data_IF_307394122103
#
_entry.id   IF_307394122103
#
_cell.length_a   1.000
_cell.length_b   1.000
_cell.length_c   1.000
_cell.angle_alpha   90.00
_cell.angle_beta   90.00
_cell.angle_gamma   90.00
#
_symmetry.space_group_name_H-M   'P 1'
#
loop_
_entity.id
_entity.type
_entity.pdbx_description
1 polymer ?
#
# COMPACT_ATOMS: atom_id res chain seq x y z
N UNK A 1 27.41 10.60 -5.90
CA UNK A 1 25.55 10.84 -5.48
C UNK A 1 25.37 12.48 -5.66
N UNK A 2 24.25 12.24 -6.54
CA UNK A 2 23.55 13.33 -6.37
C UNK A 2 22.94 13.27 -5.09
N UNK A 3 22.76 15.14 -4.39
CA UNK A 3 22.52 15.33 -3.05
C UNK A 3 20.97 15.34 -3.40
N UNK A 4 20.30 13.96 -2.23
CA UNK A 4 18.89 14.12 -2.44
C UNK A 4 18.29 15.19 -1.30
N UNK A 5 18.82 15.61 -0.85
CA UNK A 5 18.38 16.61 -0.23
C UNK A 5 18.96 18.12 -0.42
N UNK A 6 17.73 19.30 -0.46
CA UNK A 6 18.80 20.71 -1.01
C UNK A 6 19.05 21.43 0.05
N UNK A 7 19.84 22.42 0.65
CA UNK A 7 19.64 22.92 1.61
C UNK A 7 20.15 24.46 1.27
N UNK A 8 19.63 25.52 2.06
CA UNK A 8 19.97 26.81 1.99
C UNK A 8 19.32 27.80 3.57
N UNK A 9 19.66 28.50 3.81
CA UNK A 9 19.48 29.53 4.67
C UNK A 9 18.69 30.84 3.95
N UNK A 10 17.98 31.66 4.04
CA UNK A 10 17.23 32.92 3.75
C UNK A 10 17.05 33.96 4.49
N UNK A 11 17.50 34.48 5.47
CA UNK A 11 17.24 35.77 6.39
C UNK A 11 16.46 35.16 7.65
N UNK A 12 17.43 33.91 8.20
CA UNK A 12 17.23 32.59 9.39
C UNK A 12 16.21 31.87 9.05
N UNK A 13 15.65 31.55 7.74
CA UNK A 13 14.67 30.69 7.34
C UNK A 13 15.19 29.52 6.55
N UNK A 14 15.07 28.00 7.82
CA UNK A 14 15.60 26.95 6.24
C UNK A 14 15.09 26.48 5.42
N UNK A 15 15.34 27.16 4.25
CA UNK A 15 14.54 26.01 3.07
C UNK A 15 15.25 24.51 2.79
N UNK A 16 14.96 23.60 2.72
CA UNK A 16 14.99 22.36 2.46
C UNK A 16 14.25 21.61 1.23
N UNK A 17 14.49 21.15 0.32
CA UNK A 17 13.92 20.51 -0.54
C UNK A 17 14.69 19.16 -0.71
N UNK A 18 13.64 18.04 -0.57
CA UNK A 18 13.61 17.40 -1.09
C UNK A 18 13.67 16.73 -2.82
N UNK A 19 14.72 16.26 -3.07
CA UNK A 19 14.94 16.16 -4.63
C UNK A 19 16.14 14.84 -4.87
N UNK A 20 15.10 13.71 -4.75
CA UNK A 20 15.01 12.25 -4.94
C UNK A 20 14.31 11.81 -6.00
N UNK A 21 14.24 12.21 -7.30
CA UNK A 21 13.39 11.82 -8.50
C UNK A 21 13.47 9.70 -8.30
N UNK A 22 12.34 10.05 -9.55
CA UNK A 22 11.22 10.24 -9.91
C UNK A 22 9.96 10.93 -9.05
N UNK A 23 10.23 10.59 -7.82
CA UNK A 23 8.72 10.71 -6.89
C UNK A 23 8.97 11.29 -5.37
N UNK A 24 9.98 11.29 -5.00
CA UNK A 24 10.64 11.32 -3.70
C UNK A 24 10.06 10.60 -2.43
N UNK A 25 10.78 9.29 -3.21
CA UNK A 25 9.97 8.29 -2.16
C UNK A 25 11.42 8.04 -1.06
N UNK A 26 10.42 7.79 0.09
CA UNK A 26 10.94 8.22 1.15
C UNK A 26 12.16 7.46 1.76
N UNK A 27 12.87 7.39 0.46
CA UNK A 27 14.11 5.79 0.81
C UNK A 27 14.80 6.24 1.97
N UNK A 28 15.92 5.50 2.89
CA UNK A 28 16.18 5.47 3.75
C UNK A 28 17.96 6.50 3.30
N UNK A 29 17.61 6.88 1.88
CA UNK A 29 19.23 7.38 2.03
C UNK A 29 18.52 8.89 2.27
N UNK A 30 17.38 9.03 1.71
CA UNK A 30 16.48 10.51 1.49
C UNK A 30 16.41 10.87 3.48
N UNK A 31 15.81 9.72 3.90
CA UNK A 31 15.52 9.83 5.68
C UNK A 31 16.82 10.36 6.06
N UNK A 32 17.77 9.83 5.81
CA UNK A 32 19.33 9.98 6.08
C UNK A 32 19.38 11.04 5.98
N UNK A 33 19.25 12.13 4.39
CA UNK A 33 19.69 13.27 4.47
C UNK A 33 18.76 14.09 5.13
N UNK A 34 17.56 13.97 4.77
CA UNK A 34 16.75 14.76 5.98
C UNK A 34 16.76 15.11 7.20
N UNK A 35 17.46 13.79 7.82
CA UNK A 35 17.96 13.53 9.18
C UNK A 35 19.08 14.78 9.28
N UNK A 36 20.05 14.66 8.53
CA UNK A 36 21.38 15.30 8.57
C UNK A 36 20.99 17.26 9.04
N UNK A 37 19.83 17.16 8.00
CA UNK A 37 19.76 18.95 7.51
C UNK A 37 18.64 19.16 8.83
N UNK A 38 18.08 18.64 8.99
CA UNK A 38 17.54 18.95 10.35
C UNK A 38 18.30 18.80 11.73
N UNK A 39 18.95 18.27 11.44
CA UNK A 39 20.35 18.46 13.04
C UNK A 39 21.04 19.81 12.50
N UNK A 40 21.52 19.73 11.39
CA UNK A 40 21.87 21.59 10.92
C UNK A 40 21.12 22.61 11.48
N UNK A 41 19.79 22.50 11.29
CA UNK A 41 18.88 23.55 11.80
C UNK A 41 18.48 23.75 13.20
N UNK A 42 18.35 22.68 13.85
CA UNK A 42 18.41 22.57 15.11
C UNK A 42 20.20 23.52 15.91
N UNK A 43 21.20 22.69 15.54
CA UNK A 43 21.94 23.44 15.73
C UNK A 43 22.81 24.62 15.74
N UNK A 44 21.34 25.41 14.59
CA UNK A 44 22.00 26.93 13.91
C UNK A 44 21.58 27.91 14.21
N UNK A 45 22.07 27.97 15.44
CA UNK A 45 21.27 29.67 15.88
C UNK A 45 20.76 30.74 15.69
N UNK A 46 21.22 30.84 14.14
CA UNK A 46 20.86 31.78 13.40
C UNK A 46 19.58 31.62 12.29
N UNK A 47 19.42 30.18 12.52
CA UNK A 47 17.91 29.84 11.93
C UNK A 47 16.83 29.43 12.88
N UNK A 48 15.82 30.40 12.54
CA UNK A 48 14.56 30.94 13.23
C UNK A 48 13.16 29.47 12.82
N UNK A 49 13.39 29.49 11.69
CA UNK A 49 12.24 28.23 11.28
C UNK A 49 12.41 27.55 9.91
N UNK A 50 12.52 26.44 9.67
CA UNK A 50 12.41 25.59 8.69
C UNK A 50 10.94 25.32 7.51
N UNK A 51 11.55 25.51 6.17
CA UNK A 51 10.44 24.94 5.27
C UNK A 51 11.09 23.97 4.78
N UNK A 52 9.94 23.03 4.55
CA UNK A 52 10.29 21.76 3.58
C UNK A 52 9.72 21.72 2.36
N UNK A 53 10.45 21.41 1.24
CA UNK A 53 9.18 20.88 0.07
C UNK A 53 10.09 20.15 -1.01
N UNK A 54 9.59 19.54 -2.03
CA UNK A 54 9.56 18.66 -2.62
C UNK A 54 9.98 19.33 -4.12
N UNK A 55 10.59 18.98 -4.96
CA UNK A 55 11.53 19.03 -6.38
C UNK A 55 10.42 18.00 -7.26
N UNK A 56 10.65 18.71 -8.45
CA UNK A 56 10.04 18.17 -9.24
C UNK A 56 8.68 17.60 -9.67
N UNK A 57 7.94 16.79 -10.11
CA UNK A 57 6.09 16.70 -10.07
C UNK A 57 5.44 16.66 -8.81
N UNK A 58 6.07 16.11 -7.96
CA UNK A 58 4.76 16.32 -6.34
C UNK A 58 5.64 16.19 -4.97
N UNK A 59 5.62 16.43 -4.63
CA UNK A 59 5.90 16.73 -2.90
C UNK A 59 6.46 15.37 -2.84
N UNK A 60 5.91 14.19 -2.49
CA UNK A 60 6.40 12.37 -2.24
C UNK A 60 5.08 11.42 -2.57
N UNK A 61 5.69 10.54 -3.30
CA UNK A 61 4.53 9.42 -3.18
C UNK A 61 4.72 8.18 -1.57
N UNK A 62 5.36 8.52 -0.40
CA UNK A 62 5.33 8.32 0.44
C UNK A 62 6.67 7.63 0.52
N UNK A 63 6.74 5.98 1.24
CA UNK A 63 7.48 5.27 1.93
C UNK A 63 7.88 4.44 0.64
N UNK A 64 9.68 4.00 1.00
CA UNK A 64 9.75 3.26 -0.03
C UNK A 64 9.20 2.06 -0.10
N UNK A 65 8.48 1.12 -1.10
CA UNK A 65 7.55 -0.11 -0.64
C UNK A 65 9.02 -1.36 -0.74
N UNK A 66 9.75 -0.79 -1.58
CA UNK A 66 10.90 -1.93 -1.88
C UNK A 66 11.85 -2.09 -0.87
N UNK A 67 11.90 -1.43 0.33
CA UNK A 67 12.11 -2.08 1.95
C UNK A 67 11.34 -2.43 2.38
N UNK A 68 10.06 -2.83 1.93
CA UNK A 68 8.93 -3.16 3.15
C UNK A 68 9.27 -4.79 3.33
N UNK A 69 9.57 -5.30 4.45
CA UNK A 69 10.08 -6.79 4.42
C UNK A 69 11.54 -7.02 4.81
N UNK A 70 12.17 -5.99 4.73
CA UNK A 70 13.67 -6.11 4.60
C UNK A 70 14.18 -5.46 5.81
N UNK A 71 15.27 -5.38 6.56
CA UNK A 71 16.02 -4.96 7.46
C UNK A 71 15.72 -3.42 7.31
N UNK A 72 15.05 -2.99 8.66
CA UNK A 72 14.86 -1.38 8.89
C UNK A 72 16.04 -0.45 8.56
N UNK A 73 15.92 0.44 7.34
CA UNK A 73 16.72 1.62 7.85
C UNK A 73 16.70 2.40 8.15
N UNK A 74 17.92 3.16 9.01
CA UNK A 74 17.99 4.35 9.77
C UNK A 74 18.06 5.36 9.19
N UNK A 75 17.66 6.72 9.85
CA UNK A 75 16.77 6.41 10.36
C UNK A 75 15.23 6.27 10.10
N UNK A 76 14.07 5.27 10.58
CA UNK A 76 12.94 5.27 10.20
C UNK A 76 11.85 6.11 9.86
N UNK A 77 11.14 5.96 9.03
CA UNK A 77 10.23 7.26 9.08
C UNK A 77 9.07 7.68 10.21
N UNK A 78 9.35 6.56 10.58
CA UNK A 78 8.74 7.51 12.61
C UNK A 78 9.91 7.85 13.11
N UNK A 79 10.84 7.57 13.69
CA UNK A 79 12.11 8.40 13.73
C UNK A 79 12.04 10.30 13.37
N UNK A 80 12.14 9.98 11.55
CA UNK A 80 11.99 11.25 11.20
C UNK A 80 10.91 12.24 11.48
N UNK A 81 9.41 11.74 11.48
CA UNK A 81 8.43 12.24 12.06
C UNK A 81 8.51 12.89 13.30
N UNK A 82 9.29 12.09 14.23
CA UNK A 82 9.34 12.19 16.11
C UNK A 82 10.45 13.74 15.87
N UNK A 83 11.53 13.49 15.20
CA UNK A 83 12.58 14.60 15.38
C UNK A 83 11.77 15.53 14.69
N UNK A 84 10.79 15.88 13.70
CA UNK A 84 10.67 17.03 13.17
C UNK A 84 9.23 17.81 13.87
N UNK A 85 8.67 16.89 14.73
CA UNK A 85 7.22 16.96 15.54
C UNK A 85 8.39 17.72 16.82
N UNK A 86 9.33 17.22 16.96
CA UNK A 86 10.16 17.19 18.48
C UNK A 86 10.92 18.64 18.19
N UNK A 87 11.46 19.31 17.18
CA UNK A 87 12.09 20.72 17.28
C UNK A 87 11.24 21.75 17.95
N UNK A 88 12.19 22.59 18.21
CA UNK A 88 12.02 24.09 18.91
C UNK A 88 11.73 25.06 18.42
N UNK A 89 12.05 24.95 16.81
CA UNK A 89 11.77 25.82 15.80
C UNK A 89 10.57 25.44 15.00
N UNK A 90 9.70 26.60 14.41
CA UNK A 90 8.58 26.29 13.90
C UNK A 90 9.10 25.53 12.49
N UNK A 91 8.68 24.67 11.86
CA UNK A 91 8.52 23.50 10.39
C UNK A 91 7.54 23.90 9.81
N UNK A 92 7.52 24.38 8.82
CA UNK A 92 6.23 24.57 7.84
C UNK A 92 6.65 23.24 6.44
N UNK A 93 5.98 22.45 6.23
CA UNK A 93 5.56 21.58 5.15
C UNK A 93 4.55 22.26 3.85
N UNK A 94 5.29 21.91 2.82
CA UNK A 94 4.71 22.90 1.87
C UNK A 94 4.55 22.06 0.47
N UNK A 95 3.49 21.36 0.45
CA UNK A 95 3.40 19.96 -0.47
C UNK A 95 2.65 20.56 -1.78
N UNK A 96 3.05 20.37 -3.15
CA UNK A 96 2.79 19.95 -4.56
C UNK A 96 2.47 18.71 -5.27
N UNK A 97 1.22 18.97 -6.04
CA UNK A 97 0.57 17.48 -6.83
C UNK A 97 0.34 16.31 -5.76
N UNK A 98 1.09 15.54 -4.97
CA UNK A 98 0.97 14.39 -4.20
C UNK A 98 1.56 14.51 -2.76
N UNK A 99 1.20 14.28 -1.86
CA UNK A 99 1.61 14.12 -0.98
C UNK A 99 0.77 12.51 -0.35
N UNK A 100 1.54 11.71 -0.63
CA UNK A 100 0.83 9.87 -0.20
C UNK A 100 1.37 9.24 0.98
N UNK A 101 0.58 8.53 2.01
CA UNK A 101 1.19 7.65 2.30
C UNK A 101 2.07 8.64 3.96
N UNK A 102 3.10 7.73 3.77
CA UNK A 102 4.70 8.24 4.49
C UNK A 102 4.95 9.86 4.51
N UNK A 103 4.83 10.15 3.36
CA UNK A 103 4.77 11.51 3.05
C UNK A 103 3.84 12.35 4.15
N UNK A 104 2.44 12.08 3.67
CA UNK A 104 1.47 12.72 4.40
C UNK A 104 1.17 12.74 6.03
N UNK A 105 1.83 11.68 6.54
CA UNK A 105 2.30 11.59 7.68
C UNK A 105 3.41 12.33 8.56
N UNK A 106 4.31 12.55 7.43
CA UNK A 106 5.64 13.48 7.74
C UNK A 106 5.20 14.47 7.62
N UNK A 107 4.14 15.16 7.03
CA UNK A 107 3.48 16.63 6.76
C UNK A 107 2.60 16.92 7.84
N UNK A 108 1.69 15.66 8.28
CA UNK A 108 1.01 16.23 9.86
C UNK A 108 2.18 16.14 11.04
N UNK A 109 3.74 15.45 11.33
CA UNK A 109 4.47 15.55 11.82
C UNK A 109 5.29 17.18 12.41
N UNK A 110 5.13 17.88 11.30
CA UNK A 110 5.24 19.13 10.92
C UNK A 110 4.73 19.92 11.57
N UNK A 111 4.93 21.32 12.00
CA UNK A 111 4.16 22.21 12.53
C UNK A 111 3.34 23.30 12.01
N UNK A 112 3.26 23.50 11.11
CA UNK A 112 2.64 23.93 10.02
C UNK A 112 2.06 23.00 8.51
N UNK A 113 1.26 23.54 8.09
CA UNK A 113 1.13 22.61 6.89
C UNK A 113 0.75 23.90 5.63
N UNK A 114 1.09 23.82 4.57
CA UNK A 114 0.63 24.32 3.66
C UNK A 114 0.66 23.59 2.25
N UNK A 115 -0.36 23.83 1.07
CA UNK A 115 -0.19 23.24 -0.36
C UNK A 115 -0.23 24.54 -1.30
N UNK A 116 0.08 23.98 -2.51
CA UNK A 116 -0.36 24.61 -3.65
C UNK A 116 -1.77 24.16 -3.84
N UNK A 117 -2.51 24.66 -4.97
CA UNK A 117 -3.83 24.39 -5.14
C UNK A 117 -3.81 23.30 -6.21
N UNK A 118 -4.78 22.49 -5.76
CA UNK A 118 -4.99 21.09 -6.44
C UNK A 118 -4.20 19.86 -5.90
N UNK A 119 -3.23 19.81 -4.74
CA UNK A 119 -2.49 19.24 -4.38
C UNK A 119 -3.54 18.21 -3.50
N UNK A 120 -3.03 16.87 -3.72
CA UNK A 120 -3.94 15.37 -3.32
C UNK A 120 -3.20 15.14 -1.96
N UNK A 121 -3.85 15.15 -0.96
CA UNK A 121 -2.91 14.32 0.37
C UNK A 121 -4.06 13.01 0.62
N UNK A 122 -3.14 12.03 0.90
CA UNK A 122 -4.15 10.57 1.05
C UNK A 122 -3.21 9.60 1.90
N UNK A 123 -4.29 9.17 2.84
CA UNK A 123 -3.31 7.42 3.20
C UNK A 123 -3.57 6.22 2.51
N UNK A 124 -3.74 5.80 1.58
CA UNK A 124 -3.62 4.62 0.64
C UNK A 124 -2.81 3.42 1.04
N UNK A 125 -2.38 3.30 2.53
CA UNK A 125 -1.59 1.55 2.85
C UNK A 125 -2.44 0.85 3.09
N UNK A 126 -4.15 0.78 2.99
CA UNK A 126 -4.68 0.09 2.93
C UNK A 126 -4.80 -0.55 1.73
N UNK A 127 -4.57 -0.39 0.51
CA UNK A 127 -4.17 -1.14 -0.76
C UNK A 127 -3.23 -1.71 -0.71
N UNK A 128 -2.50 -1.83 -0.08
CA UNK A 128 -1.28 -2.56 0.17
C UNK A 128 -1.47 -3.62 1.47
N UNK A 129 -2.61 -3.31 1.79
CA UNK A 129 -2.73 -4.37 3.10
C UNK A 129 -2.12 -4.09 4.11
N UNK A 130 -1.63 -2.50 4.37
CA UNK A 130 -0.81 -2.05 6.03
C UNK A 130 -1.62 -0.64 6.31
N UNK A 131 -1.30 -0.83 7.49
CA UNK A 131 -1.54 0.85 8.06
C UNK A 131 -0.66 1.95 7.75
N UNK A 132 -0.86 2.99 8.09
CA UNK A 132 -0.23 3.85 8.31
C UNK A 132 0.77 3.72 9.33
N UNK A 133 2.20 4.04 9.65
CA UNK A 133 2.91 3.21 10.44
C UNK A 133 3.87 4.35 10.49
N UNK A 134 3.42 5.90 10.60
CA UNK A 134 4.63 6.92 10.91
C UNK A 134 3.81 7.76 11.54
N UNK A 135 2.93 7.43 12.38
CA UNK A 135 1.98 8.26 13.61
C UNK A 135 0.40 8.58 12.75
N UNK A 136 0.55 7.86 11.48
CA UNK A 136 -0.57 8.61 10.29
C UNK A 136 -2.11 8.54 11.48
N UNK A 137 -1.73 7.71 12.05
CA UNK A 137 -3.31 6.99 12.93
C UNK A 137 -3.54 7.51 14.02
N UNK A 138 -2.04 8.13 14.25
CA UNK A 138 -2.37 9.38 15.53
C UNK A 138 -2.78 10.94 15.72
N UNK A 139 -1.94 11.49 14.64
CA UNK A 139 -2.09 12.55 14.12
C UNK A 139 -3.05 13.06 13.26
N UNK A 140 -3.74 11.90 12.13
CA UNK A 140 -4.70 12.61 11.64
C UNK A 140 -6.26 12.73 12.58
N UNK A 141 -6.43 11.77 13.19
CA UNK A 141 -7.79 12.02 14.51
C UNK A 141 -7.35 13.49 15.20
N UNK A 142 -6.64 14.07 15.72
CA UNK A 142 -5.83 14.92 15.95
C UNK A 142 -6.65 15.96 15.36
N UNK A 143 -6.06 15.77 13.79
CA UNK A 143 -6.21 17.15 13.23
C UNK A 143 -7.72 17.48 12.70
N UNK A 144 -8.40 16.39 12.24
CA UNK A 144 -9.91 16.47 11.55
C UNK A 144 -10.85 15.68 12.12
N UNK A 145 -10.47 15.06 13.32
CA UNK A 145 -11.42 14.08 14.20
C UNK A 145 -11.41 12.84 13.50
N UNK A 146 -11.96 11.61 14.33
CA UNK A 146 -11.31 10.48 14.30
C UNK A 146 -12.71 10.09 12.89
N UNK A 147 -14.09 10.44 12.68
CA UNK A 147 -14.96 10.26 11.52
C UNK A 147 -14.23 10.48 10.40
N UNK A 148 -13.81 11.76 10.04
CA UNK A 148 -13.28 12.01 8.94
C UNK A 148 -11.47 11.22 8.57
N UNK A 149 -10.91 11.47 9.57
CA UNK A 149 -9.72 10.55 9.47
C UNK A 149 -10.14 8.96 9.52
N UNK A 150 -11.55 8.34 9.73
CA UNK A 150 -11.31 6.91 9.25
C UNK A 150 -11.77 6.90 8.09
N UNK A 151 -12.57 7.53 7.23
CA UNK A 151 -12.68 7.62 6.51
C UNK A 151 -12.08 7.95 5.39
N UNK A 152 -10.89 8.39 5.60
CA UNK A 152 -9.81 8.80 4.50
C UNK A 152 -8.70 7.45 4.71
N UNK A 153 -8.37 6.67 5.43
CA UNK A 153 -7.45 5.53 5.96
C UNK A 153 -8.13 4.20 5.66
N UNK A 154 -9.39 4.45 5.98
CA UNK A 154 -10.35 2.81 5.24
C UNK A 154 -10.11 2.60 3.99
N UNK A 155 -10.21 4.13 3.40
CA UNK A 155 -10.51 3.87 1.59
C UNK A 155 -9.17 4.97 0.84
N UNK A 156 -9.04 4.41 -0.11
CA UNK A 156 -7.81 4.47 -0.98
C UNK A 156 -7.96 6.02 -2.01
N UNK A 157 -9.01 6.90 -0.96
CA UNK A 157 -8.46 8.07 -1.65
C UNK A 157 -8.13 9.40 -1.32
N UNK A 158 -8.23 10.09 -1.94
CA UNK A 158 -7.25 11.45 -1.11
C UNK A 158 -7.78 12.54 -0.99
N UNK A 159 -7.62 13.45 -0.46
CA UNK A 159 -8.39 14.98 -0.37
C UNK A 159 -7.73 15.57 -1.02
N UNK A 160 -8.61 16.42 -2.00
CA UNK A 160 -7.51 18.20 -3.03
C UNK A 160 -7.61 19.29 -1.77
N UNK A 161 -6.75 20.25 -1.86
CA UNK A 161 -6.13 20.92 -0.56
C UNK A 161 -7.38 22.08 -0.41
N UNK A 162 -8.44 22.30 -1.44
CA UNK A 162 -9.18 23.02 -1.13
C UNK A 162 -10.30 22.26 0.09
N UNK A 163 -10.59 21.46 0.40
CA UNK A 163 -11.04 19.86 1.32
C UNK A 163 -10.22 20.39 1.99
N UNK A 164 -9.09 19.45 2.33
CA UNK A 164 -7.92 19.85 3.25
C UNK A 164 -7.82 21.06 3.89
N UNK A 165 -7.86 22.27 3.11
CA UNK A 165 -8.20 23.28 4.34
C UNK A 165 -9.41 23.69 4.72
N UNK A 166 -10.40 23.45 4.17
CA UNK A 166 -11.82 23.57 4.95
C UNK A 166 -12.02 22.46 6.49
N UNK A 167 -11.35 21.39 6.51
CA UNK A 167 -11.45 20.90 7.54
C UNK A 167 -10.70 20.91 8.58
N UNK A 168 -10.02 21.32 8.39
CA UNK A 168 -8.55 21.72 9.04
C UNK A 168 -7.10 21.06 9.52
N UNK A 169 -7.20 20.50 7.58
CA UNK A 169 -5.54 19.47 7.63
C UNK A 169 -4.66 20.61 7.07
N UNK A 170 -4.65 21.48 6.74
CA UNK A 170 -4.28 22.55 6.17
C UNK A 170 -4.30 24.18 6.93
N UNK A 171 -3.15 24.57 6.86
CA UNK A 171 -2.91 25.85 7.73
C UNK A 171 -3.28 26.91 6.11
N UNK A 172 -3.00 26.68 5.18
CA UNK A 172 -2.81 28.15 4.22
C UNK A 172 -2.95 27.09 2.86
N UNK A 173 -3.44 27.88 1.84
CA UNK A 173 -2.99 27.28 0.18
C UNK A 173 -2.50 28.37 -0.91
N UNK A 174 -1.15 27.96 -0.88
CA UNK A 174 -0.15 29.23 -1.58
C UNK A 174 -0.72 29.52 -2.95
N UNK A 175 -1.16 30.27 -3.53
CA UNK A 175 -1.38 30.86 -4.72
C UNK A 175 0.13 31.64 -5.34
N UNK A 176 0.18 31.08 -6.73
CA UNK A 176 1.56 31.16 -7.02
C UNK A 176 3.01 30.60 -6.68
N UNK A 177 4.36 31.09 -6.68
CA UNK A 177 5.28 30.49 -6.26
C UNK A 177 4.93 29.86 -5.00
N UNK A 178 5.16 28.53 -4.79
CA UNK A 178 5.17 27.69 -4.11
C UNK A 178 6.35 27.84 -2.40
N UNK A 179 7.44 28.01 -3.23
CA UNK A 179 9.05 28.08 -2.09
C UNK A 179 8.83 29.55 -1.32
N UNK A 180 8.26 30.75 -2.49
CA UNK A 180 8.23 31.80 -1.96
C UNK A 180 7.14 32.46 -0.99
N UNK A 181 5.66 31.71 -1.12
CA UNK A 181 5.05 31.27 -0.23
C UNK A 181 5.16 30.75 1.45
N UNK A 182 5.33 29.64 1.07
CA UNK A 182 5.84 29.41 1.92
C UNK A 182 7.06 29.72 3.20
N UNK A 183 7.80 30.38 2.41
CA UNK A 183 8.91 31.40 2.99
C UNK A 183 8.95 32.41 4.00
N UNK A 184 7.64 33.02 3.27
CA UNK A 184 6.53 34.26 3.43
C UNK A 184 5.99 33.63 4.52
N UNK A 185 5.44 33.15 4.50
CA UNK A 185 4.83 32.58 5.68
C UNK A 185 6.00 31.96 7.08
N UNK A 186 6.56 31.51 6.56
CA UNK A 186 7.53 31.00 8.09
C UNK A 186 7.72 32.58 8.79
N UNK A 187 8.56 33.03 7.85
CA UNK A 187 8.86 34.54 8.19
C UNK A 187 7.96 35.63 9.17
N UNK A 188 6.75 35.09 9.10
CA UNK A 188 5.61 35.70 9.47
C UNK A 188 5.13 34.87 10.99
N UNK A 189 5.49 33.82 11.11
CA UNK A 189 5.51 32.99 12.28
C UNK A 189 6.64 33.94 12.83
N UNK A 190 8.09 33.56 12.57
CA UNK A 190 9.06 34.34 13.21
C UNK A 190 8.95 35.72 13.68
N UNK A 191 8.27 36.69 12.90
CA UNK A 191 8.29 38.15 13.06
C UNK A 191 6.88 37.96 14.10
N UNK A 192 5.76 37.29 14.33
CA UNK A 192 4.49 37.55 15.61
C UNK A 192 5.21 36.68 16.48
N UNK A 193 6.36 35.54 16.62
CA UNK A 193 6.37 35.19 17.88
C UNK A 193 5.87 33.77 17.73
N UNK A 194 5.12 33.57 16.70
CA UNK A 194 4.31 32.42 16.73
C UNK A 194 5.46 30.63 16.55
N UNK A 195 5.41 30.34 17.96
CA UNK A 195 5.98 29.05 18.40
C UNK A 195 5.40 28.06 17.58
N UNK A 196 6.30 26.72 17.89
CA UNK A 196 5.62 25.24 17.44
C UNK A 196 3.92 24.72 17.93
N UNK A 197 3.84 24.48 17.04
CA UNK A 197 2.06 23.41 17.27
C UNK A 197 2.06 21.63 17.21
N UNK A 198 2.26 21.18 18.55
CA UNK A 198 2.65 19.93 18.28
C UNK A 198 1.09 18.84 18.37
N UNK A 199 0.88 18.38 16.79
CA UNK A 199 0.17 17.55 16.42
C UNK A 199 -0.45 16.82 17.95
N UNK A 200 0.40 15.98 18.09
CA UNK A 200 0.52 15.06 19.68
C UNK A 200 -0.65 15.62 20.81
N UNK A 201 -0.14 16.79 20.67
CA UNK A 201 0.08 17.69 22.26
C UNK A 201 -2.03 18.14 21.85
N UNK A 202 -2.35 18.18 20.54
CA UNK A 202 -3.85 18.70 20.55
C UNK A 202 -5.08 17.24 20.00
N UNK A 203 -5.56 17.40 21.52
CA UNK A 203 -6.72 16.15 21.58
C UNK A 203 -8.24 16.87 21.56
N UNK A 204 -8.29 18.31 21.21
CA UNK A 204 -9.51 18.77 21.15
C UNK A 204 -10.63 18.14 20.20
N UNK A 205 -10.11 18.05 18.91
CA UNK A 205 -11.37 17.22 18.07
C UNK A 205 -11.51 15.30 18.77
N UNK A 206 -10.61 15.01 19.36
CA UNK A 206 -10.70 13.90 20.37
C UNK A 206 -11.64 13.28 22.13
N UNK A 207 -12.02 14.97 22.37
CA UNK A 207 -12.19 15.35 23.81
C UNK A 207 -13.26 14.89 23.89
N UNK A 208 -14.35 14.18 23.00
CA UNK A 208 -15.98 13.36 23.24
C UNK A 208 -15.35 12.55 23.01
N UNK A 209 -15.53 11.25 24.25
CA UNK A 209 -14.85 9.76 24.30
C UNK A 209 -16.42 9.11 23.57
N UNK A 210 -17.04 9.58 24.20
CA UNK A 210 -18.55 9.27 23.54
C UNK A 210 -18.90 8.83 21.83
N UNK A 211 -18.72 10.20 21.50
CA UNK A 211 -18.98 10.49 19.92
C UNK A 211 -18.00 9.47 19.28
N UNK A 212 -16.42 9.63 19.74
CA UNK A 212 -15.76 8.90 19.14
C UNK A 212 -15.91 7.47 19.10
N UNK A 213 -16.15 6.80 20.25
CA UNK A 213 -16.54 5.53 20.60
C UNK A 213 -17.87 4.94 19.34
N UNK A 214 -18.48 6.11 19.29
CA UNK A 214 -19.93 5.64 18.19
C UNK A 214 -19.27 5.46 16.89
N UNK A 215 -18.44 6.34 16.40
CA UNK A 215 -17.72 6.48 14.90
C UNK A 215 -16.96 5.00 15.09
N UNK A 216 -16.54 4.87 15.70
CA UNK A 216 -15.34 3.49 16.11
C UNK A 216 -16.59 2.57 15.69
N UNK A 217 -17.45 2.00 16.28
CA UNK A 217 -18.72 1.16 15.74
C UNK A 217 -18.83 1.06 14.49
N UNK A 218 -19.53 2.48 14.20
CA UNK A 218 -20.25 2.56 12.77
C UNK A 218 -18.86 2.31 11.91
N UNK A 219 -17.63 2.48 12.00
CA UNK A 219 -16.79 1.84 10.77
C UNK A 219 -16.46 0.42 11.27
N UNK A 220 -16.50 -0.05 12.62
CA UNK A 220 -16.37 -1.59 12.43
C UNK A 220 -17.55 -2.25 11.65
N UNK A 221 -18.80 -1.49 11.97
CA UNK A 221 -20.48 -2.13 11.28
C UNK A 221 -19.72 -2.30 9.62
N UNK A 222 -19.42 -1.25 8.78
CA UNK A 222 -19.75 -0.88 8.20
C UNK A 222 -18.38 -1.93 7.67
N UNK A 223 -17.58 -2.11 7.87
CA UNK A 223 -16.36 -3.08 7.34
C UNK A 223 -16.24 -4.48 7.73
N UNK A 224 -17.47 -5.45 7.91
CA UNK A 224 -17.69 -6.34 8.91
C UNK A 224 -17.30 -7.39 7.75
N UNK A 225 -17.51 -7.42 6.76
CA UNK A 225 -17.44 -8.11 5.44
C UNK A 225 -16.37 -7.77 4.30
N UNK A 226 -15.88 -6.82 5.00
CA UNK A 226 -14.21 -6.61 4.36
C UNK A 226 -13.48 -7.73 4.14
N UNK A 227 -12.94 -7.99 2.86
CA UNK A 227 -11.97 -9.25 3.23
C UNK A 227 -10.77 -8.76 3.11
N UNK A 228 -10.14 -7.88 3.06
CA UNK A 228 -9.10 -6.82 4.12
C UNK A 228 -8.96 -7.26 5.39
N UNK A 229 -7.65 -7.23 5.64
CA UNK A 229 -7.37 -7.25 7.50
C UNK A 229 -7.23 -6.00 7.59
N UNK A 230 -6.01 -5.36 7.07
CA UNK A 230 -5.88 -3.95 7.46
C UNK A 230 -6.57 -2.85 7.74
N UNK A 231 -7.57 -2.54 6.63
CA UNK A 231 -9.02 -1.92 7.97
C UNK A 231 -8.90 -2.30 8.99
N UNK A 232 -9.60 -3.00 9.28
CA UNK A 232 -9.82 -3.54 10.69
C UNK A 232 -8.69 -2.66 11.70
N UNK A 233 -7.53 -3.11 11.06
CA UNK A 233 -6.34 -2.47 12.11
C UNK A 233 -6.46 -0.72 11.93
N UNK A 234 -6.62 -0.40 10.90
CA UNK A 234 -6.71 1.24 10.89
C UNK A 234 -7.92 1.64 11.92
N UNK A 235 -8.63 0.84 12.61
CA UNK A 235 -9.85 1.00 12.92
C UNK A 235 -9.17 1.30 14.45
N UNK A 236 -8.54 0.32 15.08
CA UNK A 236 -8.04 -0.06 16.48
C UNK A 236 -6.94 0.53 16.59
N UNK A 237 -6.37 1.25 15.34
CA UNK A 237 -5.23 2.46 15.74
C UNK A 237 -5.87 3.39 15.61
N UNK A 238 -6.87 3.93 15.32
CA UNK A 238 -7.22 5.05 15.80
C UNK A 238 -8.09 4.91 16.95
N UNK A 239 -8.74 4.26 17.69
CA UNK A 239 -9.31 3.29 18.76
C UNK A 239 -8.69 3.76 20.01
N UNK A 240 -7.31 3.46 19.52
CA UNK A 240 -6.20 3.41 20.40
C UNK A 240 -5.60 5.04 20.42
N UNK A 241 -5.46 5.64 19.70
CA UNK A 241 -5.51 7.33 19.61
C UNK A 241 -6.52 7.86 20.49
N UNK A 242 -7.74 7.53 20.57
CA UNK A 242 -8.65 7.94 21.65
C UNK A 242 -8.51 7.01 22.66
N UNK A 243 -7.99 6.35 23.37
CA UNK A 243 -7.91 5.62 24.66
C UNK A 243 -6.53 5.93 25.40
N UNK A 244 -5.36 5.83 24.57
CA UNK A 244 -3.84 5.75 25.04
C UNK A 244 -3.44 7.67 25.21
N UNK A 245 -2.41 7.63 25.92
CA UNK A 245 -1.26 8.66 25.50
C UNK A 245 -0.48 8.19 24.42
N UNK A 246 0.06 9.64 23.65
CA UNK A 246 0.32 9.72 22.06
C UNK A 246 1.26 8.55 21.67
N UNK A 247 2.31 8.68 22.60
CA UNK A 247 3.69 7.16 22.44
C UNK A 247 3.26 6.03 22.66
N UNK A 248 2.01 5.30 23.97
CA UNK A 248 1.67 4.31 24.18
C UNK A 248 0.84 4.23 21.95
N UNK A 249 0.16 4.96 21.70
CA UNK A 249 -0.04 4.93 20.46
C UNK A 249 0.26 4.80 19.62
N UNK A 250 1.34 5.90 19.34
CA UNK A 250 2.40 5.33 18.29
C UNK A 250 2.92 3.55 18.34
N UNK A 251 3.10 3.08 19.58
CA UNK A 251 3.84 1.90 19.98
C UNK A 251 2.65 0.96 19.47
N UNK A 252 1.46 1.23 20.08
CA UNK A 252 0.49 0.08 19.08
C UNK A 252 0.05 0.41 17.63
N UNK A 253 0.21 1.74 16.61
CA UNK A 253 0.25 1.57 15.43
C UNK A 253 1.65 1.26 15.21
N UNK A 254 2.48 0.75 15.11
CA UNK A 254 3.84 0.09 15.21
C UNK A 254 3.96 -1.50 15.11
N UNK A 255 3.66 -1.61 16.49
CA UNK A 255 2.43 -3.08 15.92
C UNK A 255 2.20 -3.45 15.02
N UNK A 256 0.80 -2.96 14.56
CA UNK A 256 -0.11 -3.33 14.12
C UNK A 256 0.41 -3.03 12.67
N UNK A 257 1.35 -2.10 11.84
CA UNK A 257 2.30 -2.06 10.76
C UNK A 257 3.23 -3.33 10.55
N UNK A 258 4.05 -3.70 12.01
CA UNK A 258 5.12 -4.80 11.69
C UNK A 258 3.90 -6.28 11.10
N UNK A 259 3.21 -5.97 12.03
CA UNK A 259 2.27 -7.46 11.74
C UNK A 259 1.41 -7.11 10.25
N UNK A 260 1.26 -6.35 9.48
CA UNK A 260 0.76 -6.32 8.78
C UNK A 260 1.70 -6.33 7.93
N UNK A 261 3.40 -6.06 7.76
CA UNK A 261 3.66 -6.16 6.95
C UNK A 261 4.36 -7.76 6.39
N UNK A 262 4.29 -8.54 7.19
CA UNK A 262 4.06 -9.91 7.53
C UNK A 262 2.97 -10.96 7.28
N UNK A 263 2.10 -9.93 6.86
CA UNK A 263 0.51 -10.24 6.82
C UNK A 263 0.64 -11.32 5.43
N UNK A 264 0.12 -12.60 4.83
CA UNK A 264 -0.37 -13.16 3.67
C UNK A 264 -0.83 -12.06 2.62
N UNK A 265 -1.77 -11.42 3.10
CA UNK A 265 -2.87 -10.12 2.29
C UNK A 265 -1.82 -9.10 2.05
N UNK A 266 -0.59 -8.67 2.58
CA UNK A 266 0.57 -7.72 2.27
C UNK A 266 1.09 -7.77 1.27
N UNK A 267 1.68 -9.07 1.70
CA UNK A 267 2.66 -9.47 0.92
C UNK A 267 2.01 -10.11 -0.66
N UNK A 268 0.98 -9.96 -1.24
CA UNK A 268 0.44 -10.36 -1.97
C UNK A 268 0.14 -9.04 -2.40
N UNK A 269 -0.57 -8.08 -1.97
CA UNK A 269 -0.93 -6.57 -2.35
C UNK A 269 0.22 -6.28 -2.66
N UNK A 270 1.17 -5.71 -2.35
CA UNK A 270 2.45 -5.05 -2.56
C UNK A 270 3.01 -6.02 -3.53
N UNK A 271 3.05 -6.94 -3.58
CA UNK A 271 3.54 -8.14 -4.75
C UNK A 271 3.21 -7.36 -6.07
N UNK A 272 1.31 -7.42 -6.22
CA UNK A 272 0.62 -6.99 -7.23
C UNK A 272 1.17 -5.85 -7.44
N UNK A 273 1.28 -4.56 -6.82
CA UNK A 273 1.68 -2.91 -6.63
C UNK A 273 2.67 -3.38 -7.49
N UNK A 274 3.60 -3.68 -7.53
CA UNK A 274 5.20 -4.08 -8.05
C UNK A 274 5.25 -4.63 -9.54
N UNK A 275 4.60 -5.78 -9.80
CA UNK A 275 4.40 -6.70 -10.74
C UNK A 275 3.49 -5.54 -11.64
N UNK A 276 2.69 -4.83 -11.36
CA UNK A 276 1.65 -3.94 -12.54
C UNK A 276 2.42 -2.77 -12.74
N UNK A 277 3.56 -2.65 -12.33
CA UNK A 277 4.18 -1.45 -12.56
C UNK A 277 5.70 -1.85 -13.77
N UNK A 278 5.81 -3.17 -13.66
CA UNK A 278 7.20 -3.65 -14.34
C UNK A 278 6.26 -4.50 -15.65
N UNK A 279 5.38 -4.45 -15.49
CA UNK A 279 4.53 -5.72 -16.57
C UNK A 279 5.23 -5.25 -18.18
N UNK A 280 5.52 -6.13 -19.11
CA UNK A 280 5.41 -6.00 -20.27
C UNK A 280 3.91 -5.26 -21.12
N UNK A 281 4.68 -4.46 -22.03
CA UNK A 281 4.17 -3.56 -22.37
C UNK A 281 2.73 -4.17 -23.65
N UNK A 282 3.42 -5.33 -24.31
CA UNK A 282 2.98 -6.22 -25.40
C UNK A 282 1.67 -7.03 -24.42
N UNK A 283 1.59 -7.29 -23.12
CA UNK A 283 0.91 -8.00 -22.45
C UNK A 283 -0.11 -6.75 -21.46
N UNK A 284 -0.16 -5.87 -21.14
CA UNK A 284 -0.41 -5.21 -20.31
C UNK A 284 -0.09 -3.41 -20.31
N UNK A 285 -0.77 -2.73 -20.25
CA UNK A 285 -0.78 -1.27 -19.96
C UNK A 285 -1.15 -0.67 -18.84
N UNK A 286 -0.59 -0.12 -17.48
CA UNK A 286 -1.78 0.59 -16.74
C UNK A 286 -1.69 2.01 -16.86
N UNK A 287 -3.01 2.65 -16.79
CA UNK A 287 -2.80 3.83 -17.37
C UNK A 287 -3.53 4.45 -16.24
N UNK A 288 -3.27 5.70 -15.31
CA UNK A 288 -4.27 6.46 -14.43
C UNK A 288 -4.90 5.49 -13.40
N UNK A 289 -4.14 4.10 -13.00
CA UNK A 289 -4.44 3.21 -11.95
C UNK A 289 -5.72 2.23 -12.47
N UNK A 290 -5.70 2.25 -14.16
CA UNK A 290 -6.88 1.22 -14.67
C UNK A 290 -5.82 0.64 -15.86
N UNK A 291 -6.03 -1.10 -15.32
CA UNK A 291 -4.82 -1.74 -16.12
C UNK A 291 -5.80 -2.59 -17.26
N UNK A 292 -5.29 -2.34 -18.29
CA UNK A 292 -5.90 -3.08 -19.69
C UNK A 292 -5.39 -4.71 -20.39
N UNK A 293 -5.26 -5.53 -20.12
CA UNK A 293 -4.64 -6.37 -21.19
C UNK A 293 -4.94 -5.56 -22.87
N UNK A 294 -3.22 -6.06 -23.73
CA UNK A 294 -2.90 -5.64 -24.80
C UNK A 294 -2.93 -7.10 -25.71
N UNK A 295 -3.55 -6.65 -27.35
CA UNK A 295 -4.02 -7.36 -28.20
C UNK A 295 -2.78 -7.65 -28.86
N UNK A 296 -2.19 -8.50 -29.38
CA UNK A 296 -2.65 -10.06 -29.42
C UNK A 296 -2.32 -11.05 -27.78
N UNK A 297 -1.22 -10.71 -27.77
CA UNK A 297 -0.13 -11.71 -26.71
C UNK A 297 -0.89 -11.61 -25.24
N UNK A 298 -1.30 -10.30 -24.53
CA UNK A 298 -2.26 -9.95 -23.14
C UNK A 298 -3.86 -11.17 -23.10
N UNK A 299 -4.71 -10.83 -24.48
CA UNK A 299 -5.57 -11.90 -24.60
C UNK A 299 -5.40 -12.80 -24.60
N UNK A 300 -4.58 -13.15 -25.17
CA UNK A 300 -3.79 -15.28 -25.68
C UNK A 300 -3.71 -15.61 -24.41
N UNK A 301 -2.64 -14.78 -23.84
CA UNK A 301 -2.26 -15.07 -22.21
C UNK A 301 -3.78 -15.43 -21.59
N UNK A 302 -4.60 -14.16 -21.71
CA UNK A 302 -5.28 -14.30 -20.61
C UNK A 302 -6.36 -15.47 -20.93
N UNK A 303 -6.62 -16.10 -22.10
CA UNK A 303 -8.04 -16.88 -22.35
C UNK A 303 -7.07 -18.22 -22.14
N UNK A 304 -5.66 -18.44 -22.76
CA UNK A 304 -4.81 -19.69 -21.76
C UNK A 304 -5.92 -19.81 -20.29
N UNK A 305 -5.40 -18.84 -19.12
CA UNK A 305 -5.31 -18.97 -17.87
C UNK A 305 -6.84 -19.34 -17.69
N UNK A 306 -7.87 -18.68 -18.24
CA UNK A 306 -9.56 -18.78 -18.17
C UNK A 306 -9.79 -20.41 -18.74
N UNK A 307 -8.87 -21.17 -19.63
CA UNK A 307 -9.08 -22.31 -20.06
C UNK A 307 -8.45 -23.09 -19.09
N UNK A 308 -7.71 -23.07 -18.60
CA UNK A 308 -7.15 -23.63 -17.64
C UNK A 308 -7.70 -24.01 -16.54
N UNK A 309 -8.65 -22.76 -15.83
CA UNK A 309 -9.52 -22.93 -14.95
C UNK A 309 -10.65 -23.16 -15.01
N UNK A 310 -11.39 -23.43 -15.97
CA UNK A 310 -12.65 -23.62 -16.91
C UNK A 310 -12.47 -25.32 -16.89
N UNK A 311 -11.92 -25.21 -17.76
CA UNK A 311 -10.79 -27.02 -17.61
C UNK A 311 -10.90 -27.83 -16.57
N UNK A 312 -10.18 -27.30 -15.43
CA UNK A 312 -10.24 -28.36 -14.51
C UNK A 312 -11.62 -27.92 -13.41
N UNK A 313 -11.97 -27.15 -13.78
CA UNK A 313 -13.93 -26.83 -13.27
C UNK A 313 -14.83 -28.21 -13.84
N UNK A 314 -14.55 -28.18 -15.18
CA UNK A 314 -15.47 -29.17 -15.98
C UNK A 314 -15.02 -30.67 -15.43
N UNK A 315 -13.58 -30.92 -15.57
CA UNK A 315 -12.76 -32.29 -15.08
C UNK A 315 -13.36 -32.45 -14.14
N UNK A 316 -13.48 -31.97 -12.51
CA UNK A 316 -14.04 -32.52 -11.48
C UNK A 316 -15.70 -32.75 -11.20
N UNK A 317 -15.72 -32.08 -12.21
CA UNK A 317 -17.68 -32.59 -12.30
C UNK A 317 -18.07 -33.24 -13.47
N UNK A 318 -17.15 -33.87 -14.48
CA UNK A 318 -17.66 -35.21 -15.62
C UNK A 318 -16.73 -36.10 -14.51
N UNK A 319 -16.08 -35.65 -14.15
CA UNK A 319 -15.26 -37.04 -12.93
C UNK A 319 -15.89 -37.31 -11.65
N UNK A 320 -17.02 -36.70 -11.77
CA UNK A 320 -17.90 -36.94 -10.65
C UNK A 320 -17.16 -36.94 -8.80
N UNK A 321 -16.19 -35.86 -9.37
CA UNK A 321 -15.37 -35.27 -7.79
C UNK A 321 -16.07 -34.48 -6.91
N UNK A 322 -16.67 -33.10 -7.15
CA UNK A 322 -17.33 -32.21 -7.02
C UNK A 322 -18.46 -32.00 -8.18
N UNK A 323 -19.51 -31.53 -7.80
CA UNK A 323 -20.71 -30.76 -8.41
C UNK A 323 -20.54 -29.05 -8.76
N UNK A 324 -21.09 -28.80 -10.09
CA UNK A 324 -21.02 -27.60 -10.53
C UNK A 324 -21.08 -26.41 -9.14
N UNK A 325 -21.96 -26.78 -8.26
CA UNK A 325 -22.57 -25.91 -6.95
C UNK A 325 -21.76 -26.02 -6.01
N UNK A 326 -20.49 -27.06 -5.86
CA UNK A 326 -19.28 -27.46 -5.03
C UNK A 326 -18.28 -26.43 -5.72
N UNK A 327 -18.26 -26.33 -7.32
CA UNK A 327 -17.24 -26.09 -7.40
C UNK A 327 -17.38 -24.75 -7.29
N UNK A 328 -18.57 -24.03 -7.52
CA UNK A 328 -18.58 -22.49 -7.58
C UNK A 328 -18.54 -21.99 -6.09
N UNK A 329 -19.02 -22.62 -5.08
CA UNK A 329 -18.98 -22.43 -3.70
C UNK A 329 -17.28 -22.14 -3.28
N UNK A 330 -16.65 -23.07 -3.68
CA UNK A 330 -15.16 -23.24 -3.42
C UNK A 330 -14.56 -22.05 -3.84
N UNK A 331 -14.72 -21.82 -4.82
CA UNK A 331 -14.00 -20.23 -5.90
C UNK A 331 -14.76 -19.13 -4.94
N UNK A 332 -15.61 -19.26 -4.88
CA UNK A 332 -16.48 -18.25 -4.11
C UNK A 332 -16.29 -17.89 -2.54
N UNK A 333 -15.61 -19.48 -2.13
CA UNK A 333 -15.09 -18.93 -0.28
C UNK A 333 -13.97 -18.48 -0.95
N UNK A 334 -13.26 -19.25 -1.90
CA UNK A 334 -11.46 -18.24 -2.03
C UNK A 334 -11.54 -16.87 -2.44
N UNK A 335 -12.47 -16.43 -2.99
CA UNK A 335 -12.29 -15.03 -3.08
C UNK A 335 -12.86 -14.66 -4.64
N UNK A 336 -13.65 -15.34 -5.67
CA UNK A 336 -13.55 -14.99 -6.60
C UNK A 336 -15.16 -14.56 -7.08
N UNK A 337 -14.89 -13.34 -7.80
CA UNK A 337 -16.40 -12.36 -8.00
C UNK A 337 -17.22 -13.38 -8.98
N UNK A 338 -16.55 -14.18 -9.81
CA UNK A 338 -17.44 -14.94 -11.16
C UNK A 338 -16.76 -16.16 -11.37
N UNK A 339 -17.64 -17.05 -11.61
CA UNK A 339 -17.19 -18.32 -11.09
C UNK A 339 -18.07 -19.02 -12.57
N UNK A 340 -16.79 -20.36 -12.44
CA UNK A 340 -17.41 -21.00 -13.94
C UNK A 340 -18.92 -21.12 -14.38
N UNK A 341 -19.67 -21.47 -13.55
CA UNK A 341 -21.26 -22.06 -14.07
C UNK A 341 -22.19 -20.88 -13.09
N UNK A 342 -21.64 -20.00 -12.85
CA UNK A 342 -22.70 -18.62 -13.42
C UNK A 342 -23.46 -18.61 -12.07
N UNK A 343 -23.02 -19.59 -10.68
CA UNK A 343 -23.73 -18.96 -9.86
C UNK A 343 -24.14 -17.98 -9.22
N UNK A 344 -24.89 -16.56 -9.78
CA UNK A 344 -25.43 -15.82 -9.23
C UNK A 344 -26.80 -16.31 -8.50
N UNK A 345 -26.52 -17.05 -7.44
CA UNK A 345 -27.52 -16.63 -6.63
C UNK A 345 -27.57 -18.13 -5.36
N UNK A 346 -27.22 -19.57 -5.86
CA UNK A 346 -27.07 -20.59 -5.20
C UNK A 346 -25.52 -21.30 -4.96
N UNK A 347 -24.90 -20.81 -3.99
CA UNK A 347 -24.28 -22.01 -3.58
C UNK A 347 -24.82 -22.62 -2.87
N UNK A 348 -26.56 -22.68 -2.82
CA UNK A 348 -27.24 -23.31 -2.17
C UNK A 348 -27.06 -23.57 -0.40
N UNK A 349 -26.37 -22.83 0.25
CA UNK A 349 -25.88 -23.07 1.55
C UNK A 349 -24.85 -23.89 1.28
N UNK A 350 -24.43 -24.49 0.66
CA UNK A 350 -23.25 -25.54 0.51
C UNK A 350 -21.81 -24.34 1.18
N UNK A 351 -21.05 -25.53 1.84
CA UNK A 351 -19.83 -24.32 2.51
C UNK A 351 -19.45 -24.46 1.50
N UNK A 352 -17.98 -23.64 1.11
CA UNK A 352 -16.90 -23.71 0.07
C UNK A 352 -16.13 -24.39 0.37
N UNK A 353 -15.24 -25.54 -0.32
CA UNK A 353 -14.20 -26.31 -0.02
C UNK A 353 -12.75 -25.55 -0.86
N UNK A 354 -11.49 -24.98 0.45
CA UNK A 354 -10.33 -24.68 0.01
C UNK A 354 -9.74 -25.66 -0.58
N UNK A 355 -9.81 -26.57 -0.64
CA UNK A 355 -8.77 -27.63 -1.12
C UNK A 355 -9.40 -27.90 -2.60
N UNK A 356 -10.78 -27.78 -2.86
CA UNK A 356 -11.29 -28.14 -4.05
C UNK A 356 -10.84 -26.77 -5.06
N UNK A 357 -10.81 -25.19 -4.32
CA UNK A 357 -10.41 -24.38 -4.56
C UNK A 357 -8.72 -24.24 -5.12
N UNK A 358 -7.94 -24.23 -4.38
CA UNK A 358 -6.79 -24.80 -4.55
C UNK A 358 -6.72 -25.65 -5.52
N UNK A 359 -7.34 -27.18 -5.48
CA UNK A 359 -7.15 -27.77 -7.06
C UNK A 359 -7.24 -27.17 -8.30
N UNK A 360 -8.41 -26.46 -8.07
CA UNK A 360 -8.89 -25.32 -9.64
C UNK A 360 -7.78 -24.97 -10.15
N UNK A 361 -7.29 -23.76 -9.24
CA UNK A 361 -5.95 -22.65 -8.97
C UNK A 361 -4.88 -23.65 -9.27
N UNK A 362 -4.44 -24.65 -8.96
CA UNK A 362 -3.20 -25.23 -9.67
C UNK A 362 -3.65 -25.44 -10.40
N UNK A 363 -4.49 -25.39 -11.69
CA UNK A 363 -4.55 -25.82 -13.03
C UNK A 363 -4.13 -24.33 -13.79
N UNK A 364 -4.72 -23.37 -12.90
CA UNK A 364 -3.63 -21.91 -13.56
C UNK A 364 -2.23 -21.68 -13.40
N UNK A 365 -1.69 -22.45 -12.49
CA UNK A 365 -0.56 -22.54 -11.71
C UNK A 365 0.43 -23.05 -12.91
N UNK A 366 0.21 -24.14 -13.21
CA UNK A 366 0.12 -25.18 -14.45
C UNK A 366 0.74 -24.61 -15.45
N UNK A 367 -0.33 -23.88 -16.01
CA UNK A 367 -0.67 -23.41 -17.50
C UNK A 367 0.29 -21.72 -17.48
N UNK A 368 0.15 -20.95 -16.11
CA UNK A 368 1.35 -19.88 -15.87
C UNK A 368 2.43 -20.45 -15.97
N UNK A 369 3.19 -21.61 -15.38
CA UNK A 369 4.56 -21.83 -15.40
C UNK A 369 4.80 -21.88 -17.48
N UNK A 370 3.91 -23.47 -17.76
CA UNK A 370 3.95 -23.42 -19.09
C UNK A 370 4.32 -22.20 -19.72
N UNK A 371 3.57 -20.68 -19.50
CA UNK A 371 3.20 -19.80 -20.77
C UNK A 371 5.07 -19.00 -19.99
N UNK A 372 5.41 -19.30 -19.53
CA UNK A 372 6.84 -18.71 -18.75
C UNK A 372 8.00 -19.88 -19.94
N UNK A 373 7.48 -20.72 -19.58
CA UNK A 373 8.84 -21.73 -20.28
C UNK A 373 8.97 -21.46 -21.94
N UNK A 374 7.82 -21.30 -22.41
CA UNK A 374 7.90 -20.90 -23.60
C UNK A 374 8.11 -19.89 -23.97
N UNK A 375 8.28 -18.52 -23.06
CA UNK A 375 8.43 -17.48 -23.44
C UNK A 375 7.80 -16.40 -23.93
N UNK A 376 6.13 -17.28 -23.37
CA UNK A 376 5.08 -16.70 -24.11
C UNK A 376 4.41 -15.36 -23.45
N UNK A 377 5.09 -15.72 -21.82
CA UNK A 377 5.04 -14.67 -20.63
C UNK A 377 6.46 -14.42 -19.98
N UNK A 378 7.05 -13.18 -19.65
CA UNK A 378 8.45 -13.41 -19.47
C UNK A 378 8.55 -13.85 -18.17
N UNK A 379 7.57 -13.19 -17.01
CA UNK A 379 8.20 -13.45 -15.23
C UNK A 379 6.56 -13.89 -14.94
N UNK A 380 7.07 -15.12 -13.62
CA UNK A 380 6.31 -15.44 -12.93
C UNK A 380 4.96 -14.12 -12.46
N UNK A 381 5.56 -13.44 -12.11
CA UNK A 381 4.61 -11.99 -11.77
C UNK A 381 3.57 -11.46 -12.88
N UNK A 382 3.74 -11.76 -13.96
CA UNK A 382 3.04 -11.13 -15.00
C UNK A 382 1.90 -11.90 -15.44
N UNK A 383 2.08 -13.32 -14.87
CA UNK A 383 0.95 -14.55 -15.21
C UNK A 383 -0.01 -14.02 -14.04
N UNK A 384 0.40 -13.68 -12.77
CA UNK A 384 -0.35 -12.55 -11.94
C UNK A 384 -1.39 -11.68 -11.73
N UNK A 385 -0.23 -10.81 -12.74
CA UNK A 385 -1.17 -9.54 -13.20
C UNK A 385 -2.25 -9.98 -14.36
N UNK A 386 -2.22 -10.85 -14.98
CA UNK A 386 -3.30 -10.91 -15.95
C UNK A 386 -3.80 -12.18 -15.49
N UNK A 387 -3.78 -12.81 -14.29
CA UNK A 387 -4.81 -13.07 -14.20
C UNK A 387 -6.08 -11.82 -13.13
N UNK A 388 -5.28 -11.46 -12.19
CA UNK A 388 -6.06 -10.45 -11.18
C UNK A 388 -7.06 -9.73 -12.42
N UNK A 389 -6.50 -9.54 -13.38
CA UNK A 389 -7.34 -8.42 -14.10
C UNK A 389 -8.07 -9.08 -15.51
N UNK A 390 -7.40 -9.85 -15.67
CA UNK A 390 -7.91 -10.86 -17.14
C UNK A 390 -9.13 -11.85 -16.29
N UNK A 391 -8.84 -12.85 -15.51
CA UNK A 391 -9.16 -14.01 -15.04
C UNK A 391 -10.21 -13.50 -13.59
N UNK A 392 -9.81 -12.05 -13.05
CA UNK A 392 -10.88 -11.82 -11.59
C UNK A 392 -9.92 -12.45 -10.48
N UNK A 393 -9.16 -12.96 -10.85
CA UNK A 393 -8.51 -13.75 -9.69
C UNK A 393 -8.23 -12.52 -8.81
N UNK A 394 -8.35 -13.46 -7.24
CA UNK A 394 -8.53 -13.09 -5.79
C UNK A 394 -7.20 -11.85 -5.79
N UNK A 395 -7.26 -10.21 -5.79
CA UNK A 395 -6.54 -9.30 -5.91
C UNK A 395 -5.91 -9.45 -4.30
N UNK A 396 -6.14 -9.90 -3.23
CA UNK A 396 -5.84 -9.89 -2.26
C UNK A 396 -5.04 -10.88 -1.41
N UNK A 397 -5.04 -12.21 -2.84
CA UNK A 397 -4.11 -13.34 -3.26
C UNK A 397 -2.98 -12.85 -4.06
N UNK A 398 -2.91 -12.16 -4.55
CA UNK A 398 -1.75 -11.29 -5.35
C UNK A 398 -1.80 -12.58 -6.78
N UNK A 399 -2.42 -13.63 -7.41
CA UNK A 399 -2.42 -14.19 -8.39
C UNK A 399 -2.44 -15.74 -8.25
N UNK A 400 -2.53 -16.46 -9.29
CA UNK A 400 -2.57 -18.27 -8.99
C UNK A 400 -0.85 -18.24 -8.83
N UNK A 401 0.15 -17.58 -9.01
CA UNK A 401 1.64 -18.37 -8.37
C UNK A 401 1.94 -17.94 -7.16
N UNK A 402 1.76 -16.14 -7.08
CA UNK A 402 1.85 -15.66 -5.47
C UNK A 402 0.99 -16.60 -4.14
N UNK A 403 -0.36 -16.81 -4.86
CA UNK A 403 -0.68 -17.54 -3.84
C UNK A 403 -0.66 -19.16 -3.48
N UNK A 404 0.10 -19.57 -4.61
CA UNK A 404 0.61 -20.69 -4.51
C UNK A 404 1.89 -20.84 -3.71
N UNK A 405 2.56 -19.56 -3.74
CA UNK A 405 4.05 -19.53 -3.02
C UNK A 405 3.23 -19.57 -1.35
N UNK A 406 2.25 -18.73 -1.04
CA UNK A 406 1.92 -18.38 -0.04
C UNK A 406 1.36 -19.49 0.45
N UNK A 407 0.52 -20.18 0.24
CA UNK A 407 0.37 -21.89 0.70
C UNK A 407 1.27 -22.95 0.81
N UNK A 408 2.04 -22.51 -0.17
CA UNK A 408 3.75 -23.15 0.49
C UNK A 408 3.62 -24.52 -1.42
N UNK A 409 4.69 -24.12 -1.87
CA UNK A 409 5.42 -24.87 -2.99
C UNK A 409 5.22 -26.09 -3.10
N UNK A 410 5.94 -27.04 -1.86
CA UNK A 410 6.22 -28.01 -1.66
C UNK A 410 5.39 -28.67 -1.48
N UNK A 411 4.19 -28.49 -0.84
CA UNK A 411 3.17 -29.36 -1.04
C UNK A 411 1.92 -29.06 -1.89
N UNK A 412 1.97 -27.92 -2.59
CA UNK A 412 1.15 -27.79 -3.77
C UNK A 412 1.61 -29.32 -5.08
N UNK A 413 3.25 -28.97 -4.89
CA UNK A 413 4.04 -30.11 -6.13
C UNK A 413 3.35 -31.19 -5.27
N UNK A 414 3.46 -31.67 -3.93
CA UNK A 414 2.88 -32.92 -3.34
C UNK A 414 1.49 -33.25 -4.23
N UNK A 415 0.56 -32.60 -4.08
CA UNK A 415 -0.74 -32.73 -4.38
C UNK A 415 -1.11 -32.42 -6.17
N UNK A 416 -0.04 -32.11 -6.54
CA UNK A 416 -0.03 -31.78 -8.02
C UNK A 416 0.32 -32.95 -8.57
N UNK A 417 1.08 -33.64 -7.96
CA UNK A 417 1.27 -35.21 -8.38
C UNK A 417 0.59 -36.20 -8.57
N UNK A 418 -0.32 -36.28 -7.43
CA UNK A 418 -1.39 -37.18 -6.63
C UNK A 418 -2.57 -36.95 -7.84
N UNK A 419 -2.52 -35.78 -7.70
CA UNK A 419 -3.94 -34.99 -8.80
C UNK A 419 -3.71 -35.18 -10.72
N UNK A 420 -2.19 -35.28 -11.15
CA UNK A 420 -1.72 -35.78 -12.31
C UNK A 420 -2.07 -37.15 -12.36
N UNK A 421 -2.23 -37.87 -11.39
CA UNK A 421 -3.07 -39.28 -11.50
C UNK A 421 -4.44 -39.48 -12.51
N UNK A 422 -5.08 -38.39 -11.64
CA UNK A 422 -6.30 -38.13 -12.65
C UNK A 422 -6.36 -37.69 -13.66
N UNK A 423 -5.14 -36.33 -13.84
CA UNK A 423 -5.69 -35.91 -15.35
C UNK A 423 -4.20 -35.19 -15.77
N UNK A 424 -3.57 -35.08 -16.60
CA UNK A 424 -2.23 -34.09 -17.08
C UNK A 424 -2.68 -32.64 -16.94
N UNK A 425 -4.18 -31.93 -16.87
CA UNK A 425 -4.23 -30.98 -15.84
C UNK A 425 -3.46 -30.48 -15.29
N UNK A 426 -2.95 -31.42 -13.99
CA UNK A 426 -1.96 -30.91 -12.84
C UNK A 426 -0.98 -31.39 -12.92
N UNK A 427 -0.45 -31.68 -14.17
CA UNK A 427 0.68 -32.04 -14.40
C UNK A 427 1.96 -31.35 -13.95
N UNK A 428 2.77 -31.46 -13.19
CA UNK A 428 4.21 -30.94 -12.36
C UNK A 428 4.80 -29.77 -13.36
N UNK A 429 4.61 -28.69 -12.91
CA UNK A 429 5.80 -28.28 -14.79
C UNK A 429 7.55 -28.14 -13.67
N UNK A 430 7.89 -28.34 -14.77
CA UNK A 430 9.01 -27.85 -14.67
C UNK A 430 10.03 -26.58 -13.88
N UNK A 431 9.14 -25.68 -14.08
CA UNK A 431 9.24 -24.01 -13.32
C UNK A 431 9.12 -24.13 -11.86
N UNK A 432 7.93 -25.28 -11.52
CA UNK A 432 7.51 -25.16 -10.03
C UNK A 432 9.04 -25.87 -9.51
N UNK A 433 9.45 -26.78 -9.72
CA UNK A 433 10.78 -27.23 -9.20
C UNK A 433 12.12 -26.62 -9.18
N UNK A 434 12.14 -25.21 -10.27
CA UNK A 434 12.77 -24.53 -9.95
C UNK A 434 12.13 -23.51 -8.65
N UNK A 435 11.43 -22.91 -8.62
CA UNK A 435 10.98 -22.41 -7.74
C UNK A 435 10.88 -22.66 -6.47
N UNK A 436 10.42 -24.09 -6.07
CA UNK A 436 10.64 -24.59 -4.60
C UNK A 436 12.50 -24.84 -4.64
N UNK A 437 13.57 -24.94 -5.51
CA UNK A 437 15.04 -24.62 -5.13
C UNK A 437 14.98 -23.00 -4.65
N UNK A 438 14.67 -22.22 -4.71
CA UNK A 438 14.99 -20.89 -4.83
C UNK A 438 14.19 -19.87 -2.92
N UNK A 439 14.97 -19.70 -2.54
CA UNK A 439 14.87 -18.76 -1.57
C UNK A 439 13.46 -17.91 -1.78
N UNK A 440 13.44 -17.22 -3.11
CA UNK A 440 12.48 -16.45 -3.25
C UNK A 440 11.24 -16.89 -3.79
N UNK A 441 11.25 -18.57 -3.96
CA UNK A 441 9.82 -18.98 -4.94
C UNK A 441 10.34 -18.08 -6.15
N UNK A 442 8.60 -18.36 -6.69
CA UNK A 442 8.41 -17.75 -8.12
C UNK A 442 9.01 -16.20 -8.56
N UNK A 443 9.50 -15.53 -7.10
CA UNK A 443 9.67 -14.28 -7.52
C UNK A 443 11.11 -14.39 -7.82
N UNK A 444 12.06 -15.34 -7.50
CA UNK A 444 13.66 -15.16 -8.05
C UNK A 444 13.63 -15.68 -9.31
N UNK A 445 12.41 -16.63 -9.65
CA UNK A 445 12.47 -17.05 -11.18
C UNK A 445 13.25 -15.98 -12.03
N UNK A 446 14.16 -16.29 -12.60
CA UNK A 446 14.91 -15.19 -13.91
C UNK A 446 15.16 -14.23 -13.26
N UNK A 447 15.00 -13.94 -12.33
CA UNK A 447 15.69 -12.58 -11.29
C UNK A 447 17.34 -12.90 -12.05
N UNK A 448 18.31 -11.98 -12.37
CA UNK A 448 19.67 -11.81 -12.44
C UNK A 448 19.99 -12.33 -10.90
N UNK A 449 21.18 -12.89 -11.00
CA UNK A 449 21.84 -13.63 -9.92
C UNK A 449 22.64 -12.19 -8.77
N UNK A 450 22.24 -11.83 -7.53
CA UNK A 450 22.44 -10.73 -7.48
C UNK A 450 24.06 -10.50 -7.50
#
# INVERSE_FOLDING_TARGET
MARRVRFRVLEGIAVVTMDAAPVNALSTDLRAGLWAVFQKIEEGAHIKAAVLLGAGRMFSAGGDIGEFGQPAGQPSLPQLCARIEGMDKPVVVAAHGQALGGAFEMMMAAHYRLAAAGTQLGLPEVALGLVPGAGGTQRLPRLIGPEKALQLMVSTRSVEADVARRIGLLDGIVEGDLASGAVRFAAALVAQDKGVRRVSQDRSRMADGRATAAHIATARAALKDNPLHAPQRVIDCVEAAGLLPFEAGLAFEADAFERCVTHPQSIALRHMFMAERRIDDALGTLTSGSFRTVDPMGKAAVARLQKALHGAARFVVDADIASEAEVDAALSAYGFKKVPFGGEGATNGVAGDLGLARRLCAAMVAEGCVMVDQGAVQRPADVDVLSVHGVRFPRRLGGPLRAAQTEGLIALRRDMRDWAQDSEIWAVPPLLDEAIKLSGGFDAVGAPAG
#
